data_IF_701181346621
#
_entry.id   IF_701181346621
#
_cell.length_a   1.000
_cell.length_b   1.000
_cell.length_c   1.000
_cell.angle_alpha   90.00
_cell.angle_beta   90.00
_cell.angle_gamma   90.00
#
_symmetry.space_group_name_H-M   'P 1'
#
loop_
_entity.id
_entity.type
_entity.pdbx_description
1 polymer ?
#
# COMPACT_ATOMS: atom_id res chain seq x y z
N UNK A 1 4.08 3.34 -17.18
CA UNK A 1 4.75 3.29 -16.30
C UNK A 1 5.21 4.97 -15.50
N UNK A 2 4.89 6.06 -16.04
CA UNK A 2 5.52 7.54 -15.46
C UNK A 2 4.47 7.43 -14.21
N UNK A 3 3.15 6.70 -14.01
CA UNK A 3 2.13 6.78 -13.09
C UNK A 3 2.59 6.30 -11.63
N UNK A 4 3.19 5.37 -11.66
CA UNK A 4 3.79 4.54 -10.66
C UNK A 4 5.18 5.85 -9.88
N UNK A 5 5.85 6.13 -11.32
CA UNK A 5 6.80 6.95 -10.68
C UNK A 5 6.54 8.29 -9.72
N UNK A 6 5.56 9.02 -10.02
CA UNK A 6 4.82 9.87 -9.71
C UNK A 6 4.73 9.94 -8.73
N UNK A 7 3.38 8.60 -8.75
CA UNK A 7 2.91 8.50 -6.90
C UNK A 7 4.44 7.94 -6.04
N UNK A 8 5.00 7.68 -6.06
CA UNK A 8 6.12 7.09 -5.36
C UNK A 8 6.82 8.85 -5.14
N UNK A 9 7.44 9.23 -6.41
CA UNK A 9 7.73 10.59 -5.82
C UNK A 9 6.84 11.64 -4.87
N UNK A 10 5.30 11.32 -4.71
CA UNK A 10 4.44 12.57 -4.00
C UNK A 10 4.42 11.91 -2.77
N UNK A 11 4.30 10.62 -2.53
CA UNK A 11 4.01 9.89 -1.23
C UNK A 11 5.37 9.92 -0.92
N UNK A 12 6.74 10.05 -1.29
CA UNK A 12 7.82 9.84 -0.56
C UNK A 12 8.26 11.20 -0.12
N UNK A 13 7.99 12.77 -1.18
CA UNK A 13 7.63 14.01 -0.61
C UNK A 13 7.34 14.22 0.64
N UNK A 14 6.12 13.77 0.32
CA UNK A 14 5.08 13.99 1.41
C UNK A 14 5.31 13.39 2.89
N UNK A 15 5.87 12.53 2.69
CA UNK A 15 6.12 11.61 4.12
C UNK A 15 7.50 12.37 4.86
N UNK A 16 8.45 12.81 3.74
CA UNK A 16 9.88 13.63 4.66
C UNK A 16 8.90 14.99 5.03
N UNK A 17 8.50 15.44 3.95
CA UNK A 17 8.27 16.91 4.56
C UNK A 17 7.58 17.17 5.64
N UNK A 18 6.95 15.83 6.16
CA UNK A 18 5.86 15.59 7.82
C UNK A 18 6.99 14.87 8.58
N UNK A 19 8.26 15.01 8.19
CA UNK A 19 9.44 14.54 9.29
C UNK A 19 9.36 12.99 9.25
N UNK A 20 8.94 12.21 8.70
CA UNK A 20 8.72 10.65 9.05
C UNK A 20 9.80 9.90 9.08
N UNK A 21 11.25 10.66 8.51
CA UNK A 21 12.16 10.60 8.42
C UNK A 21 13.30 10.63 9.01
N UNK A 22 13.15 11.69 10.48
CA UNK A 22 13.49 12.17 11.50
C UNK A 22 12.58 11.56 12.93
N UNK A 23 13.81 10.99 13.21
CA UNK A 23 14.79 9.88 13.02
C UNK A 23 14.75 9.10 11.61
N UNK A 24 15.74 8.40 11.23
CA UNK A 24 15.60 7.40 9.74
C UNK A 24 14.63 5.80 10.37
N UNK A 25 14.22 5.52 9.53
CA UNK A 25 13.34 4.24 10.18
C UNK A 25 14.28 3.01 9.37
N UNK A 26 14.26 2.10 9.68
CA UNK A 26 14.66 0.63 9.47
C UNK A 26 13.78 0.60 8.35
N UNK A 27 13.87 -0.64 7.77
CA UNK A 27 12.99 -1.65 6.66
C UNK A 27 12.31 -2.08 7.55
N UNK A 28 12.49 -2.89 8.36
CA UNK A 28 11.56 -3.25 9.50
C UNK A 28 10.59 -2.71 9.72
N UNK A 29 10.59 -1.30 10.42
CA UNK A 29 9.84 -0.55 10.58
C UNK A 29 8.51 0.31 9.48
N UNK A 30 9.08 0.72 8.56
CA UNK A 30 8.10 0.61 7.26
C UNK A 30 7.40 -0.58 6.80
N UNK A 31 8.06 -2.29 7.12
CA UNK A 31 7.15 -2.93 6.81
C UNK A 31 5.92 -3.38 7.57
N UNK A 32 6.21 -3.20 8.97
CA UNK A 32 5.51 -2.90 10.13
C UNK A 32 3.76 -2.11 9.81
N UNK A 33 4.57 -0.60 9.37
CA UNK A 33 3.64 0.44 8.97
C UNK A 33 2.73 0.04 7.77
N UNK A 34 3.03 -1.40 6.90
CA UNK A 34 2.01 -1.58 6.00
C UNK A 34 1.39 -2.26 6.05
N UNK A 35 1.91 -3.18 7.34
CA UNK A 35 1.02 -4.43 8.14
C UNK A 35 0.21 -3.87 9.03
N UNK A 36 -0.21 -2.19 9.42
CA UNK A 36 -0.92 -1.59 10.56
C UNK A 36 -1.79 -1.35 9.34
N UNK A 37 -1.76 -0.83 8.29
CA UNK A 37 -3.29 0.05 7.56
C UNK A 37 -3.58 -1.59 6.89
N UNK A 38 -3.16 -2.29 7.03
CA UNK A 38 -3.89 -3.78 6.62
C UNK A 38 -4.58 -4.24 7.54
N UNK A 39 -4.22 -4.09 9.07
CA UNK A 39 -4.91 -4.66 10.10
C UNK A 39 -6.14 -3.29 9.89
N UNK A 40 -5.96 -2.22 9.64
CA UNK A 40 -7.36 -1.20 9.90
C UNK A 40 -8.45 -1.66 9.01
N UNK A 41 -8.04 -2.04 7.22
CA UNK A 41 -8.83 -2.43 6.24
C UNK A 41 -10.14 -3.40 7.42
N UNK A 42 -8.83 -4.69 7.34
CA UNK A 42 -9.70 -5.88 8.68
C UNK A 42 -11.13 -5.36 9.40
N UNK A 43 -10.17 -4.02 10.20
CA UNK A 43 -10.86 -3.95 11.39
C UNK A 43 -12.65 -3.41 10.95
N UNK A 44 -11.92 -2.83 9.97
CA UNK A 44 -13.26 -1.80 9.37
C UNK A 44 -14.38 -2.75 8.70
N UNK A 45 -13.50 -3.43 8.08
CA UNK A 45 -14.53 -5.14 7.43
C UNK A 45 -15.36 -5.51 8.65
N UNK A 46 -14.58 -5.95 9.89
CA UNK A 46 -15.35 -6.37 10.91
C UNK A 46 -16.07 -5.77 11.67
N UNK A 47 -16.45 -4.96 11.77
CA UNK A 47 -17.30 -4.14 12.47
C UNK A 47 -18.51 -3.62 11.59
N UNK A 48 -18.12 -3.24 9.79
CA UNK A 48 -19.10 -3.18 9.14
C UNK A 48 -19.56 -4.03 8.41
N UNK A 49 -19.02 -5.47 8.18
CA UNK A 49 -19.79 -6.09 7.11
C UNK A 49 -19.17 -5.79 5.99
N UNK A 50 -18.95 -4.76 5.26
CA UNK A 50 -18.67 -4.55 4.11
C UNK A 50 -17.31 -4.12 3.60
N UNK A 51 -16.74 -4.38 2.74
CA UNK A 51 -15.50 -4.32 2.19
C UNK A 51 -15.65 -3.04 1.34
N UNK A 52 -16.28 -2.77 0.49
CA UNK A 52 -16.98 -1.33 0.31
C UNK A 52 -17.27 -0.11 1.08
N UNK A 53 -17.09 -0.28 2.28
CA UNK A 53 -17.67 0.78 3.22
C UNK A 53 -16.64 1.55 3.18
N UNK A 54 -17.08 3.61 2.90
CA UNK A 54 -16.63 4.54 2.18
C UNK A 54 -17.32 5.51 3.13
N UNK A 55 -16.84 6.52 3.95
CA UNK A 55 -17.09 7.49 4.04
C UNK A 55 -16.09 8.57 4.21
N UNK A 56 -16.88 9.91 5.01
CA UNK A 56 -15.30 10.75 5.48
C UNK A 56 -15.96 11.28 6.84
N UNK A 57 -14.89 11.35 7.63
CA UNK A 57 -14.63 11.82 8.95
C UNK A 57 -15.45 13.19 8.84
N UNK A 58 -15.85 13.76 10.22
CA UNK A 58 -16.71 15.12 10.07
C UNK A 58 -15.44 16.19 10.04
N UNK A 59 -14.25 15.88 9.50
CA UNK A 59 -13.43 17.67 8.83
C UNK A 59 -13.33 16.81 7.48
N UNK A 60 -13.77 16.15 6.78
CA UNK A 60 -14.15 15.55 5.35
C UNK A 60 -12.66 14.34 5.13
N UNK A 61 -12.08 14.01 6.03
CA UNK A 61 -11.13 13.17 5.68
C UNK A 61 -11.64 11.50 5.16
N UNK A 62 -10.96 11.27 4.03
CA UNK A 62 -11.55 9.43 3.42
C UNK A 62 -11.41 8.61 4.25
N UNK A 63 -12.39 8.17 4.70
CA UNK A 63 -11.97 6.70 5.83
C UNK A 63 -13.37 5.87 4.91
N UNK A 64 -12.91 4.46 5.81
CA UNK A 64 -13.65 3.26 5.23
C UNK A 64 -12.60 2.36 4.69
N UNK A 65 -12.54 0.91 4.22
CA UNK A 65 -11.68 0.09 4.39
C UNK A 65 -11.01 0.87 2.33
N UNK A 66 -11.95 0.89 1.77
CA UNK A 66 -10.93 1.47 0.97
C UNK A 66 -9.74 2.59 0.84
N UNK A 67 -9.74 3.65 1.70
CA UNK A 67 -9.06 4.32 2.61
C UNK A 67 -7.92 3.71 2.73
N UNK A 68 -8.13 2.32 3.98
CA UNK A 68 -7.15 1.85 4.15
C UNK A 68 -6.15 0.74 3.30
N UNK A 69 -7.30 0.60 2.14
CA UNK A 69 -6.18 0.49 1.10
C UNK A 69 -5.32 0.38 0.31
N UNK A 70 -5.53 2.13 0.00
CA UNK A 70 -5.02 3.34 -0.36
C UNK A 70 -4.03 3.56 0.31
N UNK A 71 -3.45 3.64 1.39
CA UNK A 71 -2.82 4.04 2.63
C UNK A 71 -1.90 2.73 2.43
N UNK A 72 -1.97 1.14 2.25
CA UNK A 72 -1.11 0.52 1.65
C UNK A 72 -0.70 0.68 0.72
N UNK A 73 -0.77 1.17 -0.26
CA UNK A 73 -0.70 1.55 -1.59
C UNK A 73 0.60 2.71 -1.26
N UNK A 74 0.11 3.62 -0.80
CA UNK A 74 0.95 4.87 -0.54
C UNK A 74 2.17 4.74 0.60
N UNK A 75 1.95 3.88 1.11
CA UNK A 75 3.20 3.20 1.83
C UNK A 75 4.02 2.33 1.31
N UNK A 76 3.32 1.26 0.60
CA UNK A 76 4.41 0.87 -0.43
C UNK A 76 4.71 2.19 -1.59
N UNK A 77 4.38 2.64 -1.91
CA UNK A 77 4.88 3.64 -3.02
C UNK A 77 6.28 4.67 -2.51
N UNK A 78 5.80 5.07 -1.18
CA UNK A 78 6.84 6.00 -0.25
C UNK A 78 8.32 5.27 0.07
N UNK A 79 7.82 3.60 0.60
CA UNK A 79 8.79 2.71 0.81
C UNK A 79 9.62 2.31 -0.59
N UNK A 80 9.04 2.32 -1.54
CA UNK A 80 9.82 1.99 -3.13
C UNK A 80 10.44 3.61 -3.14
N UNK A 81 10.05 4.52 -3.00
CA UNK A 81 10.98 5.67 -3.36
C UNK A 81 12.04 5.93 -2.64
N UNK A 82 12.17 6.03 -1.49
CA UNK A 82 12.72 5.62 0.04
C UNK A 82 13.75 4.91 -0.57
N UNK A 83 13.75 3.74 -1.05
CA UNK A 83 14.83 2.63 -1.41
C UNK A 83 15.61 2.35 -2.81
N UNK A 84 15.00 3.35 -3.81
CA UNK A 84 15.32 3.23 -5.28
C UNK A 84 14.33 2.13 -6.23
N UNK A 85 13.27 1.78 -5.77
CA UNK A 85 12.96 0.13 -5.81
C UNK A 85 11.90 0.95 -7.22
N UNK A 86 12.21 0.52 -8.23
CA UNK A 86 11.17 0.33 -9.56
C UNK A 86 9.88 -0.65 -9.66
N UNK A 87 8.90 -0.30 -8.31
CA UNK A 87 7.74 -0.94 -8.21
C UNK A 87 6.81 -0.82 -9.44
N UNK A 88 6.82 0.17 -10.53
CA UNK A 88 6.37 -0.22 -11.58
C UNK A 88 6.30 -1.11 -12.43
N UNK A 89 8.17 -1.54 -13.39
CA UNK A 89 8.58 -2.68 -13.48
C UNK A 89 8.47 -3.74 -12.98
N UNK A 90 9.20 -4.01 -11.38
CA UNK A 90 8.66 -5.08 -10.70
C UNK A 90 7.06 -5.50 -10.70
N UNK A 91 6.08 -4.81 -10.95
CA UNK A 91 4.38 -4.95 -11.35
C UNK A 91 4.09 -5.58 -12.47
N UNK A 92 5.17 -5.20 -13.68
CA UNK A 92 4.91 -5.12 -15.13
C UNK A 92 5.28 -6.78 -15.13
N UNK A 93 6.69 -7.16 -14.67
CA UNK A 93 7.28 -8.29 -14.64
C UNK A 93 6.52 -9.47 -13.75
N UNK A 94 6.10 -8.78 -12.71
CA UNK A 94 5.29 -10.03 -11.90
C UNK A 94 3.87 -10.75 -12.48
N UNK A 95 3.14 -9.53 -12.68
CA UNK A 95 2.04 -9.73 -13.81
C UNK A 95 2.12 -10.75 -15.12
N UNK A 96 2.87 -10.38 -15.92
CA UNK A 96 3.44 -11.43 -16.90
C UNK A 96 4.08 -12.47 -16.66
N UNK A 97 4.43 -12.64 -15.76
CA UNK A 97 4.73 -14.27 -14.96
C UNK A 97 3.41 -14.97 -14.33
N UNK A 98 3.03 -14.37 -13.19
CA UNK A 98 1.86 -14.68 -13.39
C UNK A 98 0.70 -15.32 -14.15
N UNK A 99 0.67 -14.48 -15.34
CA UNK A 99 -0.24 -14.74 -16.78
C UNK A 99 0.16 -16.42 -17.07
N UNK A 100 1.80 -16.67 -17.10
CA UNK A 100 2.06 -17.75 -17.47
C UNK A 100 1.86 -19.23 -16.68
N UNK A 101 1.40 -18.82 -15.33
CA UNK A 101 1.01 -19.87 -14.19
C UNK A 101 0.05 -20.90 -14.45
N UNK A 102 0.42 -22.36 -14.54
CA UNK A 102 -0.98 -23.26 -14.29
C UNK A 102 -1.82 -22.89 -13.44
N UNK A 103 -3.21 -23.35 -13.86
CA UNK A 103 -4.39 -22.71 -12.95
C UNK A 103 -3.81 -23.25 -11.75
N UNK A 104 -3.97 -22.65 -10.24
CA UNK A 104 -3.67 -23.05 -8.82
C UNK A 104 -2.45 -23.83 -8.91
N UNK A 105 -1.47 -22.81 -9.33
CA UNK A 105 0.41 -23.91 -9.26
C UNK A 105 0.01 -23.80 -7.81
N UNK A 106 0.73 -24.19 -7.34
CA UNK A 106 1.35 -24.80 -5.84
C UNK A 106 0.16 -25.92 -4.72
N UNK A 107 -1.12 -25.85 -5.13
CA UNK A 107 -1.80 -26.52 -4.55
C UNK A 107 -2.31 -26.00 -3.14
N UNK A 108 -2.38 -24.20 -3.28
CA UNK A 108 -3.02 -23.74 -1.86
C UNK A 108 -3.91 -23.34 -2.14
N UNK A 109 -4.77 -24.55 -1.39
CA UNK A 109 -6.26 -24.09 -0.34
C UNK A 109 -6.32 -23.24 0.22
N UNK A 110 -6.72 -22.35 0.00
CA UNK A 110 -6.88 -21.03 0.91
C UNK A 110 -5.77 -21.12 2.10
#
# INVERSE_FOLDING_TARGET
MAVFKDLCAHAYATAKEKGWYDPPKTFGEEMVMLHSEVSEAVELYRKSGDPALAYRSPEGKPEGVPAELADVLIRVFDLCAHHGIDIGKAVIEKMSFNERRPYRHGKKLL
#
